data_IF_009084018304
#
_entry.id   IF_009084018304
#
_cell.length_a   1.000
_cell.length_b   1.000
_cell.length_c   1.000
_cell.angle_alpha   90.00
_cell.angle_beta   90.00
_cell.angle_gamma   90.00
#
_symmetry.space_group_name_H-M   'P 1'
#
loop_
_entity.id
_entity.type
_entity.pdbx_description
1 polymer ?
#
# COMPACT_ATOMS: atom_id res chain seq x y z
N UNK A 1 15.02 -11.77 -18.30
CA UNK A 1 13.80 -10.21 -18.65
C UNK A 1 13.15 -10.58 -17.24
N UNK A 2 13.26 -9.57 -16.64
CA UNK A 2 12.55 -9.54 -14.96
C UNK A 2 11.07 -9.41 -15.39
N UNK A 3 9.86 -10.46 -14.70
CA UNK A 3 8.79 -10.09 -14.88
C UNK A 3 8.31 -9.65 -13.54
N UNK A 4 7.06 -8.52 -14.41
CA UNK A 4 6.56 -7.94 -13.09
C UNK A 4 6.17 -9.39 -11.80
N UNK A 5 5.94 -9.51 -10.91
CA UNK A 5 5.37 -10.24 -9.65
C UNK A 5 4.21 -10.06 -9.61
N UNK A 6 3.05 -8.94 -10.04
CA UNK A 6 1.59 -8.28 -9.83
C UNK A 6 1.15 -8.83 -11.03
N UNK A 7 1.16 -8.44 -12.07
CA UNK A 7 0.61 -8.70 -13.50
C UNK A 7 1.66 -9.81 -14.61
N UNK A 8 2.05 -10.38 -14.09
CA UNK A 8 3.59 -11.21 -14.58
C UNK A 8 3.71 -10.96 -16.04
N UNK A 9 3.74 -9.95 -16.26
CA UNK A 9 4.18 -9.02 -17.83
C UNK A 9 5.64 -8.82 -17.91
N UNK A 10 6.75 -8.74 -18.62
CA UNK A 10 7.56 -8.39 -18.78
C UNK A 10 7.81 -6.72 -18.71
N UNK A 11 8.83 -6.27 -18.54
CA UNK A 11 9.46 -5.07 -17.55
C UNK A 11 10.12 -4.79 -18.50
N UNK A 12 9.36 -3.56 -19.43
CA UNK A 12 10.76 -2.73 -20.02
C UNK A 12 11.16 -1.68 -19.51
N UNK A 13 12.42 -1.74 -20.10
CA UNK A 13 13.64 -0.30 -19.22
C UNK A 13 12.81 0.96 -19.41
N UNK A 14 12.09 1.63 -20.19
CA UNK A 14 11.44 2.60 -20.23
C UNK A 14 10.42 2.69 -18.59
N UNK A 15 9.47 1.56 -18.24
CA UNK A 15 8.90 1.45 -17.10
C UNK A 15 9.50 0.96 -15.87
N UNK A 16 10.72 -0.23 -16.05
CA UNK A 16 10.89 -0.51 -14.95
C UNK A 16 11.33 0.25 -13.93
N UNK A 17 11.24 -0.59 -12.41
CA UNK A 17 10.97 0.31 -11.39
C UNK A 17 11.88 -1.22 -10.58
N UNK A 18 13.23 -0.92 -9.95
CA UNK A 18 13.40 -1.53 -9.47
C UNK A 18 13.34 -1.27 -7.66
N UNK A 19 12.56 -2.37 -7.08
CA UNK A 19 12.15 -2.28 -5.60
C UNK A 19 12.07 -4.10 -5.09
N UNK A 20 13.05 -3.54 -4.10
CA UNK A 20 12.66 -5.12 -3.05
C UNK A 20 13.59 -5.91 -3.77
N UNK A 21 14.56 -5.92 -4.70
CA UNK A 21 15.48 -6.39 -5.76
C UNK A 21 14.95 -7.47 -6.70
N UNK A 22 13.02 -7.10 -6.89
CA UNK A 22 12.76 -7.56 -8.17
C UNK A 22 12.18 -5.72 -9.03
N UNK A 23 12.04 -6.20 -10.77
CA UNK A 23 11.54 -5.24 -11.55
C UNK A 23 9.93 -5.10 -11.38
N UNK A 24 9.23 -4.20 -11.06
CA UNK A 24 7.65 -4.05 -11.36
C UNK A 24 7.58 -2.98 -12.22
N UNK A 25 6.79 -2.65 -13.02
CA UNK A 25 5.96 -1.47 -13.68
C UNK A 25 5.39 -0.13 -12.02
N UNK A 26 5.93 0.73 -12.93
CA UNK A 26 5.28 1.73 -12.04
C UNK A 26 3.90 1.86 -11.74
N UNK A 27 2.57 1.39 -12.34
CA UNK A 27 1.15 1.18 -12.18
C UNK A 27 1.17 0.19 -11.18
N UNK A 28 2.24 -1.17 -11.46
CA UNK A 28 1.90 -2.46 -10.73
C UNK A 28 2.50 -2.16 -9.00
N UNK A 29 3.60 -1.23 -8.83
CA UNK A 29 4.20 -0.93 -7.89
C UNK A 29 2.95 -0.33 -6.84
N UNK A 30 1.79 -0.65 -6.53
CA UNK A 30 0.65 -0.41 -5.68
C UNK A 30 0.30 -0.95 -4.35
N UNK A 31 0.16 -0.08 -3.47
CA UNK A 31 -0.12 -0.38 -1.73
C UNK A 31 -1.41 -1.88 -2.15
N UNK A 32 -0.97 -3.09 -1.37
CA UNK A 32 -1.57 -4.21 -1.33
C UNK A 32 -2.97 -3.90 -0.61
N UNK A 33 -2.93 -2.87 -0.06
CA UNK A 33 -3.71 -3.12 0.73
C UNK A 33 -5.49 -2.65 0.18
N UNK A 34 -6.23 -3.09 -0.15
CA UNK A 34 -7.39 -2.65 -0.75
C UNK A 34 -8.10 -1.65 -0.51
N UNK A 35 -8.02 -1.00 0.57
CA UNK A 35 -8.73 0.68 0.99
C UNK A 35 -7.65 1.69 0.44
N UNK A 36 -6.64 1.21 -0.06
CA UNK A 36 -5.43 2.37 -0.16
C UNK A 36 -5.03 2.15 -1.53
N UNK A 37 -4.62 1.21 -2.26
CA UNK A 37 -4.27 1.16 -3.78
C UNK A 37 -3.44 2.08 -3.88
N UNK A 38 -2.85 2.75 -3.63
CA UNK A 38 -2.32 3.76 -3.64
C UNK A 38 -0.49 3.76 -4.32
N UNK A 39 -0.33 4.34 -5.55
CA UNK A 39 0.46 4.06 -6.63
C UNK A 39 1.94 4.36 -5.36
N UNK A 40 2.88 3.58 -5.31
CA UNK A 40 3.79 3.90 -4.83
C UNK A 40 5.28 4.31 -5.57
N UNK A 41 5.63 5.16 -4.97
CA UNK A 41 7.27 5.05 -5.83
C UNK A 41 8.20 4.48 -5.31
N UNK A 42 8.88 4.19 -6.61
CA UNK A 42 10.34 3.31 -6.43
C UNK A 42 11.54 3.95 -4.85
N UNK A 43 11.34 2.49 -3.87
CA UNK A 43 12.02 3.15 -2.77
C UNK A 43 11.58 4.00 -1.73
N UNK A 44 10.25 4.52 -2.11
CA UNK A 44 9.46 5.03 -0.72
C UNK A 44 8.55 3.92 -0.31
N UNK A 45 8.86 2.86 -0.34
CA UNK A 45 7.51 2.06 0.60
C UNK A 45 7.75 0.58 1.51
N UNK A 46 7.53 0.38 2.00
CA UNK A 46 7.93 -1.36 2.71
C UNK A 46 7.06 -2.43 2.22
N UNK A 47 8.13 -3.07 2.18
CA UNK A 47 7.69 -5.11 2.05
C UNK A 47 6.82 -5.29 2.97
N UNK A 48 6.32 -6.72 2.86
CA UNK A 48 5.57 -6.95 4.20
C UNK A 48 4.85 -9.13 3.29
N UNK A 49 5.45 -9.38 3.62
CA UNK A 49 4.70 -11.48 2.82
C UNK A 49 5.13 -10.71 1.44
N UNK A 50 6.38 -10.25 0.88
CA UNK A 50 6.59 -10.27 -0.31
C UNK A 50 5.54 -9.28 -1.20
N UNK A 51 4.47 -8.45 -0.56
CA UNK A 51 3.48 -7.53 -1.17
C UNK A 51 3.96 -6.05 -0.59
N UNK A 52 4.03 -5.08 -1.64
CA UNK A 52 4.29 -3.93 -1.19
C UNK A 52 2.99 -2.79 -0.47
N UNK A 53 3.43 -2.36 0.65
CA UNK A 53 2.67 -1.39 0.86
C UNK A 53 2.76 -0.06 1.38
N UNK A 54 2.29 0.72 1.39
CA UNK A 54 3.00 1.89 2.02
C UNK A 54 3.26 2.52 3.58
N UNK A 55 4.10 3.19 3.52
CA UNK A 55 4.48 3.37 5.04
C UNK A 55 3.39 3.47 6.14
N UNK A 56 2.41 4.54 5.35
CA UNK A 56 1.33 4.47 6.70
C UNK A 56 0.77 3.26 6.65
N UNK A 57 -0.11 2.15 5.80
CA UNK A 57 -0.75 1.09 5.90
C UNK A 57 0.08 -0.05 6.61
N UNK A 58 1.69 -0.26 6.24
CA UNK A 58 2.69 -1.02 6.80
C UNK A 58 2.68 -0.88 8.66
N UNK A 59 2.58 0.98 8.84
CA UNK A 59 2.89 1.05 10.39
C UNK A 59 1.55 0.94 10.82
N UNK A 60 0.20 0.62 10.13
CA UNK A 60 -1.09 0.76 10.64
C UNK A 60 -1.45 -0.59 11.06
N UNK A 61 -0.89 -1.70 10.34
CA UNK A 61 -1.17 -3.24 9.93
C UNK A 61 -0.19 -4.13 11.05
N UNK A 62 1.24 -3.48 10.24
CA UNK A 62 2.74 -4.53 11.09
C UNK A 62 3.08 -3.34 12.25
N UNK A 63 3.24 -2.43 12.03
CA UNK A 63 3.72 -1.38 13.46
C UNK A 63 3.30 -1.67 14.77
N UNK A 64 3.94 -1.49 15.43
CA UNK A 64 4.20 -2.17 17.12
C UNK A 64 2.62 -1.74 17.47
N UNK A 65 1.98 -2.54 17.79
CA UNK A 65 0.45 -2.29 18.24
C UNK A 65 0.86 -1.99 19.97
N UNK A 66 1.54 -0.94 20.20
CA UNK A 66 1.53 -0.45 21.44
C UNK A 66 0.15 -0.18 22.07
N UNK A 67 0.03 -1.44 22.91
CA UNK A 67 -1.09 -1.35 23.81
C UNK A 67 -1.85 0.03 24.42
N UNK A 68 -3.08 0.94 23.64
CA UNK A 68 -4.10 1.76 23.62
C UNK A 68 -4.87 0.94 23.51
N UNK A 69 -5.74 0.66 24.77
CA UNK A 69 -7.27 0.64 24.20
C UNK A 69 -7.95 2.18 24.20
N UNK A 70 -8.63 2.21 22.83
CA UNK A 70 -9.56 3.65 22.71
C UNK A 70 -10.31 3.43 21.76
N UNK A 71 -11.25 2.74 22.00
CA UNK A 71 -12.43 3.25 21.28
C UNK A 71 -12.91 2.70 20.09
N UNK A 72 -13.79 1.87 19.94
CA UNK A 72 -14.76 1.65 18.83
C UNK A 72 -15.85 3.09 19.01
N UNK A 73 -15.46 4.04 18.18
CA UNK A 73 -16.47 5.07 18.16
C UNK A 73 -16.63 5.48 16.52
N UNK A 74 -17.60 4.62 16.26
CA UNK A 74 -18.17 4.88 14.92
C UNK A 74 -19.41 6.15 14.70
N UNK A 75 -18.76 7.45 15.07
CA UNK A 75 -19.68 8.26 14.99
C UNK A 75 -20.39 8.01 13.22
N UNK A 76 -21.93 7.38 13.42
CA UNK A 76 -22.19 7.91 12.46
C UNK A 76 -23.07 9.35 13.04
N UNK A 77 -22.95 9.75 12.21
CA UNK A 77 -23.88 11.48 12.04
C UNK A 77 -24.82 11.05 11.03
N UNK A 78 -25.84 11.00 11.83
CA UNK A 78 -27.42 11.19 11.30
C UNK A 78 -27.78 12.33 12.19
N UNK A 79 -27.94 13.38 11.24
CA UNK A 79 -29.07 14.04 11.48
C UNK A 79 -28.52 15.37 11.85
N UNK A 80 -28.66 16.13 10.85
CA UNK A 80 -28.17 17.74 10.96
C UNK A 80 -29.28 18.79 10.10
N UNK A 81 -30.48 18.42 10.56
CA UNK A 81 -31.65 19.50 10.02
C UNK A 81 -31.40 20.91 10.46
N UNK A 82 -30.95 21.78 10.22
CA UNK A 82 -31.13 23.54 9.83
C UNK A 82 -31.64 24.39 9.26
N UNK A 83 -32.40 24.54 9.95
CA UNK A 83 -33.70 25.59 9.63
C UNK A 83 -33.59 25.79 8.23
#
# INVERSE_FOLDING_TARGET
MPNCPRCQKPVYFAERVQSLGKDWHRPCLRCSNEQCKKTLAAGSHAEHESMPYCNQCYGAKFGPKGYGHGGSESHTFHGGKTA
#
